data_IF_820085513324
#
_entry.id   IF_820085513324
#
_cell.length_a   1.000
_cell.length_b   1.000
_cell.length_c   1.000
_cell.angle_alpha   90.00
_cell.angle_beta   90.00
_cell.angle_gamma   90.00
#
_symmetry.space_group_name_H-M   'P 1'
#
loop_
_entity.id
_entity.type
_entity.pdbx_description
1 polymer ?
#
# COMPACT_ATOMS: atom_id res chain seq x y z
N UNK A 1 17.21 57.66 17.02
CA UNK A 1 15.46 57.85 16.87
C UNK A 1 15.31 56.83 15.47
N UNK A 2 14.65 55.91 15.42
CA UNK A 2 14.68 54.74 14.53
C UNK A 2 13.39 54.93 13.72
N UNK A 3 12.79 55.69 12.51
CA UNK A 3 12.09 55.58 11.88
C UNK A 3 11.20 54.45 11.20
N UNK A 4 10.55 54.06 11.77
CA UNK A 4 9.79 52.65 10.90
C UNK A 4 9.27 53.14 9.82
N UNK A 5 9.12 52.95 8.87
CA UNK A 5 8.42 53.13 7.68
C UNK A 5 6.94 52.47 7.85
N UNK A 6 5.68 53.00 7.34
CA UNK A 6 4.54 52.31 7.57
C UNK A 6 4.38 51.37 6.74
N UNK A 7 5.44 50.81 5.64
CA UNK A 7 4.88 50.36 4.68
C UNK A 7 6.03 48.79 5.31
N UNK A 8 6.95 49.04 6.07
CA UNK A 8 7.40 48.08 6.83
C UNK A 8 6.27 47.10 7.57
N UNK A 9 5.54 47.98 8.35
CA UNK A 9 4.46 47.43 9.18
C UNK A 9 4.05 46.77 8.72
N UNK A 10 3.18 47.30 7.33
CA UNK A 10 1.77 46.76 6.28
C UNK A 10 2.77 45.10 6.01
N UNK A 11 3.88 44.90 5.42
CA UNK A 11 4.92 43.82 5.17
C UNK A 11 4.47 42.91 6.16
N UNK A 12 5.19 43.37 7.45
CA UNK A 12 4.96 42.47 8.13
C UNK A 12 3.97 42.31 9.20
N UNK A 13 2.73 42.56 9.06
CA UNK A 13 1.63 41.85 8.97
C UNK A 13 0.86 41.51 7.90
N UNK A 14 1.17 41.53 6.63
CA UNK A 14 0.99 40.64 5.62
C UNK A 14 1.72 39.01 5.47
N UNK A 15 3.09 39.29 5.92
CA UNK A 15 4.04 37.57 6.17
C UNK A 15 2.98 36.87 7.80
N UNK A 16 2.46 37.85 8.92
CA UNK A 16 1.99 36.81 9.98
C UNK A 16 0.90 36.15 9.56
N UNK A 17 -0.24 36.65 8.12
CA UNK A 17 -0.85 35.59 7.92
C UNK A 17 -0.77 34.69 7.25
N UNK A 18 0.32 34.29 6.96
CA UNK A 18 0.78 33.15 5.79
C UNK A 18 0.57 31.56 6.78
N UNK A 19 1.34 31.84 8.18
CA UNK A 19 1.33 30.69 8.81
C UNK A 19 0.04 29.94 9.23
N UNK A 20 -0.99 30.30 9.14
CA UNK A 20 -2.12 29.66 9.71
C UNK A 20 -3.09 28.54 8.71
N UNK A 21 -2.70 28.97 6.98
CA UNK A 21 -3.16 27.90 5.91
C UNK A 21 -2.58 26.71 5.64
N UNK A 22 -1.81 25.91 7.41
CA UNK A 22 -1.61 24.09 7.01
C UNK A 22 -2.37 23.59 7.74
N UNK A 23 -3.84 23.29 7.46
CA UNK A 23 -4.84 22.33 7.29
C UNK A 23 -5.26 21.19 6.89
N UNK A 24 -4.19 20.27 7.30
CA UNK A 24 -3.92 18.71 6.82
C UNK A 24 -4.47 18.66 8.37
N UNK A 25 -5.34 17.99 8.21
CA UNK A 25 -5.98 17.20 10.10
C UNK A 25 -5.44 17.10 11.20
N UNK A 26 -5.67 18.38 12.35
CA UNK A 26 -4.88 18.57 12.99
C UNK A 26 -4.77 17.54 13.78
N UNK A 27 -3.67 16.45 13.81
CA UNK A 27 -3.59 15.19 14.95
C UNK A 27 -4.03 15.64 16.27
N UNK A 28 -3.78 16.66 16.71
CA UNK A 28 -4.02 17.13 18.02
C UNK A 28 -5.42 17.42 18.51
N UNK A 29 -6.41 17.51 17.47
CA UNK A 29 -7.69 17.18 17.59
C UNK A 29 -8.38 15.86 18.06
N UNK A 30 -7.61 14.86 17.71
CA UNK A 30 -7.88 13.78 17.79
C UNK A 30 -7.83 13.02 19.35
N UNK A 31 -7.69 13.71 20.51
CA UNK A 31 -7.58 13.53 21.67
C UNK A 31 -8.60 12.49 22.41
N UNK A 32 -9.31 12.30 21.47
CA UNK A 32 -10.91 11.64 22.41
C UNK A 32 -10.76 10.16 21.87
N UNK A 33 -9.50 9.81 20.72
CA UNK A 33 -9.72 8.93 20.18
C UNK A 33 -9.20 7.64 20.45
N UNK A 34 -9.48 6.59 21.23
CA UNK A 34 -8.76 5.61 21.71
C UNK A 34 -7.75 4.71 21.06
N UNK A 35 -6.79 3.57 21.32
CA UNK A 35 -6.22 2.85 20.74
C UNK A 35 -7.31 1.77 20.34
N UNK A 36 -7.98 1.89 19.03
CA UNK A 36 -9.01 0.94 18.30
C UNK A 36 -7.75 -0.04 17.56
N UNK A 37 -7.59 -1.33 17.99
CA UNK A 37 -6.88 -2.47 17.25
C UNK A 37 -7.25 -3.00 15.58
N UNK A 38 -8.76 -2.16 15.58
CA UNK A 38 -9.53 -2.60 14.34
C UNK A 38 -10.34 -0.94 13.54
N UNK A 39 -9.22 0.04 13.74
CA UNK A 39 -9.66 1.19 13.01
C UNK A 39 -9.54 1.03 11.80
N UNK A 40 -10.81 0.53 10.95
CA UNK A 40 -11.21 0.64 9.18
C UNK A 40 -10.58 1.80 8.85
N UNK A 41 -9.68 1.57 8.36
CA UNK A 41 -9.01 2.76 7.56
C UNK A 41 -9.79 2.39 6.28
N UNK A 42 -10.38 4.27 5.75
CA UNK A 42 -11.82 4.38 4.98
C UNK A 42 -10.71 3.52 3.84
N UNK A 43 -11.35 1.93 3.43
CA UNK A 43 -10.90 1.44 2.14
C UNK A 43 -11.30 2.57 0.98
N UNK A 44 -10.31 3.12 0.18
CA UNK A 44 -10.31 3.75 -0.96
C UNK A 44 -11.70 3.09 -1.57
N UNK A 45 -12.53 3.38 -1.97
CA UNK A 45 -13.65 2.32 -2.87
C UNK A 45 -12.55 1.94 -4.08
N UNK A 46 -11.63 1.27 -4.45
CA UNK A 46 -11.36 0.81 -5.66
C UNK A 46 -12.38 0.57 -6.68
N UNK A 47 -11.96 2.18 -7.89
CA UNK A 47 -12.82 1.95 -9.02
C UNK A 47 -12.73 0.63 -9.47
N UNK A 48 -13.85 0.12 -9.82
CA UNK A 48 -14.11 -1.25 -10.00
C UNK A 48 -13.02 -1.07 -11.87
N UNK A 49 -12.10 -2.38 -12.06
CA UNK A 49 -11.56 -2.21 -13.01
C UNK A 49 -12.21 -2.78 -14.26
N UNK A 50 -12.14 -2.43 -15.34
CA UNK A 50 -12.50 -2.91 -16.72
C UNK A 50 -12.71 -4.34 -16.36
N UNK A 51 -13.69 -5.19 -16.74
CA UNK A 51 -13.68 -6.57 -16.67
C UNK A 51 -12.79 -7.30 -18.08
N UNK A 52 -11.97 -7.70 -17.25
CA UNK A 52 -10.32 -8.81 -17.74
C UNK A 52 -11.44 -9.68 -18.17
N UNK A 53 -11.12 -10.06 -19.20
CA UNK A 53 -11.58 -11.66 -20.47
C UNK A 53 -10.31 -12.38 -20.26
N UNK A 54 -10.99 -13.69 -19.70
CA UNK A 54 -10.04 -14.91 -19.30
C UNK A 54 -8.67 -15.10 -20.31
N UNK A 55 -9.37 -14.56 -21.77
CA UNK A 55 -8.04 -14.69 -22.93
C UNK A 55 -6.83 -13.61 -22.55
N UNK A 56 -7.45 -12.72 -22.38
CA UNK A 56 -6.07 -11.16 -22.30
C UNK A 56 -5.93 -11.52 -20.93
N UNK A 57 -6.22 -12.17 -19.76
CA UNK A 57 -5.51 -11.93 -18.46
C UNK A 57 -4.21 -12.66 -18.44
N UNK A 58 -3.39 -13.64 -19.10
CA UNK A 58 -2.13 -14.43 -19.39
C UNK A 58 -1.16 -13.30 -20.26
N UNK A 59 -1.74 -12.38 -21.27
CA UNK A 59 -0.64 -11.59 -21.93
C UNK A 59 -0.60 -10.43 -21.26
N UNK A 60 -1.66 -9.63 -20.18
CA UNK A 60 -1.90 -8.99 -19.16
C UNK A 60 0.23 -9.20 -18.56
N UNK A 61 -0.52 -10.44 -17.36
CA UNK A 61 0.81 -10.84 -16.38
C UNK A 61 1.82 -11.44 -17.31
N UNK A 62 1.83 -11.66 -18.62
CA UNK A 62 3.43 -12.00 -19.12
C UNK A 62 4.26 -10.29 -18.93
N UNK A 63 3.48 -9.64 -20.35
CA UNK A 63 3.34 -7.74 -19.98
C UNK A 63 4.12 -7.64 -18.57
N UNK A 64 3.18 -7.66 -17.45
CA UNK A 64 3.94 -7.40 -16.14
C UNK A 64 5.37 -7.58 -16.01
N UNK A 65 5.39 -8.94 -16.06
CA UNK A 65 6.20 -9.97 -15.12
C UNK A 65 8.19 -9.05 -16.49
N UNK A 66 7.62 -9.66 -18.04
CA UNK A 66 9.00 -8.90 -18.89
C UNK A 66 9.04 -7.26 -18.34
N UNK A 67 8.19 -6.74 -18.19
CA UNK A 67 8.68 -5.45 -17.39
C UNK A 67 9.26 -5.00 -16.41
N UNK A 68 9.43 -6.24 -15.48
CA UNK A 68 9.94 -6.03 -14.08
C UNK A 68 11.28 -7.24 -14.14
N UNK A 69 11.22 -7.84 -14.93
CA UNK A 69 12.51 -8.46 -15.69
C UNK A 69 13.37 -7.45 -15.99
N UNK A 70 12.97 -6.32 -16.93
CA UNK A 70 13.80 -5.49 -17.90
C UNK A 70 14.37 -4.42 -16.80
N UNK A 71 13.22 -3.74 -15.89
CA UNK A 71 13.82 -3.33 -15.11
C UNK A 71 14.47 -3.42 -13.98
N UNK A 72 14.69 -4.79 -13.60
CA UNK A 72 15.33 -5.64 -12.94
C UNK A 72 16.92 -5.71 -13.14
N UNK A 73 16.86 -5.93 -14.48
CA UNK A 73 17.80 -6.18 -15.43
C UNK A 73 18.65 -4.82 -15.62
N UNK A 74 18.39 -3.95 -15.81
CA UNK A 74 19.09 -2.29 -15.66
C UNK A 74 19.79 -2.00 -14.43
N UNK A 75 18.51 -2.35 -13.37
CA UNK A 75 19.12 -2.09 -11.89
C UNK A 75 20.43 -2.50 -11.34
N UNK A 76 20.34 -4.33 -12.03
CA UNK A 76 21.44 -4.98 -11.25
C UNK A 76 23.32 -4.56 -12.52
N UNK A 77 22.67 -4.07 -13.45
CA UNK A 77 23.96 -3.81 -14.62
C UNK A 77 24.48 -2.35 -14.09
N UNK A 78 23.13 -1.40 -14.17
CA UNK A 78 23.64 -0.02 -13.24
C UNK A 78 22.53 0.44 -12.52
N UNK A 79 23.37 0.18 -11.37
CA UNK A 79 22.24 0.66 -10.45
C UNK A 79 22.74 1.81 -9.90
N UNK A 80 21.88 2.62 -10.90
CA UNK A 80 21.77 4.35 -10.38
C UNK A 80 20.66 4.28 -9.47
N UNK A 81 20.27 5.45 -9.01
CA UNK A 81 19.33 5.40 -8.26
C UNK A 81 18.31 5.53 -8.32
N UNK A 82 18.13 6.03 -9.61
CA UNK A 82 16.81 5.89 -11.24
C UNK A 82 16.75 4.86 -11.30
N UNK A 83 17.68 4.00 -11.68
CA UNK A 83 16.99 2.52 -11.86
C UNK A 83 16.23 1.51 -10.69
N UNK A 84 17.41 2.20 -9.88
CA UNK A 84 16.83 1.05 -8.36
C UNK A 84 15.18 1.29 -7.86
N UNK A 85 15.38 3.17 -8.18
CA UNK A 85 13.44 3.64 -8.19
C UNK A 85 12.79 2.70 -8.94
N UNK A 86 13.16 3.01 -10.13
CA UNK A 86 12.28 2.37 -11.29
C UNK A 86 11.72 1.08 -10.76
N UNK A 87 12.94 0.50 -10.72
CA UNK A 87 12.32 -1.50 -10.04
C UNK A 87 11.53 -1.38 -9.42
N UNK A 88 12.13 -0.62 -7.83
CA UNK A 88 11.06 -0.79 -6.51
C UNK A 88 9.40 -0.18 -6.86
N UNK A 89 9.39 0.89 -7.46
CA UNK A 89 7.84 1.33 -8.07
C UNK A 89 7.08 0.50 -8.61
N UNK A 90 7.82 -0.26 -9.41
CA UNK A 90 6.91 -1.38 -10.58
C UNK A 90 6.77 -3.08 -9.60
N UNK A 91 7.70 -3.14 -8.75
CA UNK A 91 8.13 -4.60 -7.77
C UNK A 91 6.73 -3.91 -6.87
N UNK A 92 6.97 -2.93 -6.19
CA UNK A 92 5.58 -2.99 -5.19
C UNK A 92 4.46 -2.43 -5.29
N UNK A 93 3.72 -2.23 -6.79
CA UNK A 93 2.53 -2.71 -7.99
C UNK A 93 2.38 -4.20 -7.85
N UNK A 94 3.35 -5.09 -8.40
CA UNK A 94 2.88 -6.57 -8.41
C UNK A 94 2.93 -6.68 -6.85
N UNK A 95 3.72 -6.66 -6.19
CA UNK A 95 3.56 -7.09 -4.67
C UNK A 95 2.21 -6.90 -4.16
N UNK A 96 1.40 -5.49 -3.96
CA UNK A 96 0.03 -5.12 -3.56
C UNK A 96 -0.73 -5.98 -4.62
N UNK A 97 -0.87 -6.45 -5.91
CA UNK A 97 -1.53 -6.94 -6.91
C UNK A 97 -1.65 -8.52 -5.96
N UNK A 98 -0.21 -8.93 -5.47
CA UNK A 98 -0.12 -10.50 -4.86
C UNK A 98 -0.87 -10.31 -3.55
N UNK A 99 -0.63 -9.20 -2.93
CA UNK A 99 -1.10 -9.28 -1.15
C UNK A 99 -2.90 -8.86 -1.51
N UNK A 100 -3.70 -8.46 -2.41
CA UNK A 100 -5.00 -8.31 -2.73
C UNK A 100 -5.94 -9.49 -2.86
N UNK A 101 -4.74 -10.49 -3.90
CA UNK A 101 -5.15 -12.06 -4.53
C UNK A 101 -5.13 -12.79 -2.99
N UNK A 102 -4.10 -12.77 -1.88
CA UNK A 102 -3.84 -13.21 -0.93
C UNK A 102 -5.24 -12.96 -0.16
N UNK A 103 -5.32 -12.01 0.11
CA UNK A 103 -6.86 -11.49 0.71
C UNK A 103 -8.07 -12.19 0.39
N UNK A 104 -7.93 -11.92 -0.92
CA UNK A 104 -9.20 -12.78 -1.76
C UNK A 104 -9.63 -14.58 -1.27
N UNK A 105 -8.54 -15.05 -1.87
CA UNK A 105 -7.69 -16.53 -1.18
C UNK A 105 -7.96 -16.68 -0.07
N UNK A 106 -7.47 -15.93 1.10
CA UNK A 106 -8.05 -16.74 2.57
C UNK A 106 -9.71 -16.11 2.93
N UNK A 107 -10.27 -15.08 1.70
CA UNK A 107 -12.16 -14.52 1.73
C UNK A 107 -12.44 -16.51 1.48
N UNK A 108 -11.89 -16.61 0.15
CA UNK A 108 -12.34 -17.03 -0.66
C UNK A 108 -12.57 -18.84 0.58
N UNK A 109 -11.28 -19.17 1.17
CA UNK A 109 -11.25 -20.15 1.98
C UNK A 109 -12.19 -20.24 3.38
N UNK A 110 -12.69 -18.79 3.75
CA UNK A 110 -13.36 -18.53 4.84
C UNK A 110 -15.01 -19.35 4.25
N UNK A 111 -15.50 -18.57 3.15
CA UNK A 111 -16.74 -19.08 2.55
C UNK A 111 -16.55 -20.23 2.29
N UNK A 112 -15.76 -20.98 1.66
CA UNK A 112 -15.66 -22.48 0.94
C UNK A 112 -14.24 -23.29 2.24
N UNK A 113 -15.08 -23.94 3.17
CA UNK A 113 -13.94 -24.72 3.63
C UNK A 113 -13.45 -25.80 3.85
N UNK A 114 -14.39 -26.22 2.14
CA UNK A 114 -13.94 -27.48 1.55
C UNK A 114 -12.52 -27.31 0.71
N UNK A 115 -12.12 -25.79 0.13
CA UNK A 115 -10.72 -25.59 -0.68
C UNK A 115 -9.97 -25.59 0.68
N UNK A 116 -9.71 -25.41 1.50
CA UNK A 116 -8.93 -25.40 2.77
C UNK A 116 -7.88 -26.90 2.63
N UNK A 117 -6.63 -26.70 2.69
CA UNK A 117 -5.93 -27.68 3.26
C UNK A 117 -6.28 -28.32 4.22
N UNK A 118 -6.38 -30.06 4.49
CA UNK A 118 -7.08 -30.37 5.92
C UNK A 118 -5.68 -30.81 6.31
N UNK A 119 -4.52 -30.63 6.03
CA UNK A 119 -3.28 -30.70 6.97
C UNK A 119 -3.39 -29.82 8.63
N UNK A 120 -3.58 -30.15 9.69
CA UNK A 120 -3.27 -29.51 11.22
C UNK A 120 -2.17 -28.95 11.13
N UNK A 121 -2.04 -27.31 11.20
CA UNK A 121 -1.05 -26.53 11.27
C UNK A 121 -0.55 -26.36 12.75
N UNK A 122 -0.98 -27.10 13.56
CA UNK A 122 -0.52 -27.02 14.72
C UNK A 122 0.58 -28.48 15.35
N UNK A 123 1.46 -28.20 16.00
CA UNK A 123 2.26 -29.14 16.23
C UNK A 123 2.02 -30.74 16.70
N UNK A 124 0.84 -30.45 17.75
CA UNK A 124 -0.01 -31.20 18.31
C UNK A 124 -0.94 -32.17 17.28
N UNK A 125 -1.61 -31.00 16.40
CA UNK A 125 -2.56 -31.59 15.39
C UNK A 125 -1.63 -32.69 14.30
N UNK A 126 -0.86 -32.06 13.92
CA UNK A 126 0.41 -32.75 12.88
C UNK A 126 1.08 -34.04 13.30
N UNK A 127 1.50 -34.47 14.79
CA UNK A 127 1.28 -35.84 15.26
C UNK A 127 0.31 -36.32 15.43
N UNK A 128 -0.65 -35.81 15.64
CA UNK A 128 -1.97 -37.15 15.74
C UNK A 128 -2.58 -37.15 15.07
N UNK A 129 -1.62 -36.81 13.38
CA UNK A 129 -2.39 -37.03 12.09
C UNK A 129 -1.26 -38.30 11.69
N UNK A 130 -0.39 -38.28 12.06
CA UNK A 130 0.84 -39.12 11.90
C UNK A 130 0.08 -40.51 12.25
N UNK A 131 -0.08 -40.52 13.74
CA UNK A 131 -0.85 -41.75 14.37
C UNK A 131 -1.74 -41.83 13.81
N UNK A 132 -2.20 -41.53 12.51
CA UNK A 132 -3.59 -42.18 11.69
C UNK A 132 -3.18 -42.52 10.24
N UNK A 133 -2.24 -42.52 10.04
CA UNK A 133 -1.61 -42.83 8.81
C UNK A 133 -0.97 -44.03 9.06
#
# INVERSE_FOLDING_TARGET
>A
MLKIKPICVLILLLCLKQSFLVSGDDWYKRKYEGWYFYEEKNQKKSNRPEKITPEKAPEIVKGIRKKLEELLSMAILDPTQENVRNYMQEQQKWVSQSSAFAKTWSDVILNHPILADRTPITQSGIRANEDYE
#
